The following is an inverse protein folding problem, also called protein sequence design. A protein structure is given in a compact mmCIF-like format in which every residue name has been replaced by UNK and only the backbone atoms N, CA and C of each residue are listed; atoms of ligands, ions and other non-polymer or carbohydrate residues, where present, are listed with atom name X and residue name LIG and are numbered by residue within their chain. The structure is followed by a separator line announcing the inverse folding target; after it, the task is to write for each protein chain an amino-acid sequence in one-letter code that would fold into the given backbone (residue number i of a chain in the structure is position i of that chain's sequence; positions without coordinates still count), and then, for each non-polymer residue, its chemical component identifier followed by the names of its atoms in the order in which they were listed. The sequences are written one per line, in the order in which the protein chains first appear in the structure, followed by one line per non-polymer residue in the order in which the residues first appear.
data_IF_708951825992
#
_entry.id   IF_708951825992
#
_cell.length_a   1.000
_cell.length_b   1.000
_cell.length_c   1.000
_cell.angle_alpha   90.00
_cell.angle_beta   90.00
_cell.angle_gamma   90.00
#
_symmetry.space_group_name_H-M   'P 1'
#
loop_
_entity.id
_entity.type
_entity.pdbx_description
1 polymer ?
#
# COMPACT_ATOMS: atom_id res chain seq x y z
N UNK A 1 14.32 13.03 14.53
CA UNK A 1 13.91 11.65 13.84
C UNK A 1 13.43 12.18 12.59
N UNK A 2 13.98 11.15 11.82
CA UNK A 2 13.96 11.51 10.06
C UNK A 2 13.03 12.87 9.49
N UNK A 3 11.73 12.63 10.10
CA UNK A 3 11.20 14.06 9.32
C UNK A 3 11.78 15.48 9.78
N UNK A 4 12.19 15.46 11.15
CA UNK A 4 12.89 16.52 11.84
C UNK A 4 14.21 16.93 11.12
N UNK A 5 15.03 15.94 10.54
CA UNK A 5 16.49 15.87 9.64
C UNK A 5 16.17 16.57 8.61
N UNK A 6 15.48 15.22 8.19
CA UNK A 6 14.98 15.51 6.56
C UNK A 6 14.00 15.96 5.94
N UNK A 7 13.35 17.13 6.16
CA UNK A 7 11.97 17.62 5.60
C UNK A 7 11.48 17.44 4.51
N UNK A 8 10.76 17.45 3.52
CA UNK A 8 10.35 16.76 1.86
C UNK A 8 10.75 15.71 1.76
N UNK A 9 11.28 14.42 2.91
CA UNK A 9 11.28 12.95 2.05
C UNK A 9 10.08 12.29 2.52
N UNK A 10 10.32 10.86 2.07
CA UNK A 10 9.31 10.34 2.67
C UNK A 10 9.76 8.77 2.86
N UNK A 11 8.82 8.08 3.76
CA UNK A 11 9.46 7.06 4.47
C UNK A 11 8.50 6.41 3.72
N UNK A 12 8.77 5.34 3.24
CA UNK A 12 8.12 4.16 2.19
C UNK A 12 8.51 2.65 2.59
N UNK A 13 7.43 2.05 3.06
CA UNK A 13 7.42 0.67 3.46
C UNK A 13 7.29 -0.58 2.04
N UNK A 14 8.24 -1.58 2.32
CA UNK A 14 8.46 -2.26 1.07
C UNK A 14 8.50 -3.44 2.03
N UNK A 15 7.35 -3.74 2.20
CA UNK A 15 6.90 -4.85 2.84
C UNK A 15 5.96 -6.21 1.89
N UNK A 16 6.12 -6.99 1.65
CA UNK A 16 5.34 -8.33 0.72
C UNK A 16 4.75 -8.78 1.91
N UNK A 17 3.50 -8.11 2.03
CA UNK A 17 2.55 -8.59 3.11
C UNK A 17 1.02 -8.16 2.60
N UNK A 18 0.27 -9.08 3.28
CA UNK A 18 -1.21 -8.49 3.01
C UNK A 18 -1.62 -7.00 3.91
N UNK A 19 -2.67 -6.52 2.71
CA UNK A 19 -2.98 -5.07 3.84
C UNK A 19 -3.35 -5.30 5.61
N UNK A 20 -3.60 -6.33 5.89
CA UNK A 20 -3.98 -6.01 7.20
C UNK A 20 -2.79 -6.06 8.11
N UNK A 21 -1.71 -6.53 7.56
CA UNK A 21 -0.23 -6.51 8.53
C UNK A 21 0.67 -5.51 7.77
N UNK A 22 0.76 -4.70 6.54
CA UNK A 22 1.08 -4.08 6.46
C UNK A 22 0.37 -2.52 7.20
N UNK A 23 -0.41 -2.16 7.69
CA UNK A 23 -1.04 -1.66 8.34
C UNK A 23 -0.02 -1.46 9.73
N UNK A 24 0.65 -2.44 10.19
CA UNK A 24 1.62 -2.09 11.49
C UNK A 24 2.99 -1.30 11.30
N UNK A 25 3.44 -0.91 9.98
CA UNK A 25 4.04 -0.07 9.72
C UNK A 25 3.51 1.40 9.39
N UNK A 26 2.55 1.59 10.04
CA UNK A 26 1.88 3.08 10.35
C UNK A 26 2.44 3.72 11.11
N UNK A 27 2.48 2.71 12.56
CA UNK A 27 2.75 3.06 13.73
C UNK A 27 1.33 3.35 14.14
N UNK A 28 1.58 4.65 15.11
CA UNK A 28 0.62 5.51 15.60
C UNK A 28 0.84 6.78 14.91
N UNK A 29 0.78 6.48 13.25
CA UNK A 29 1.21 7.76 12.67
C UNK A 29 2.31 8.14 12.16
N UNK A 30 3.48 7.52 13.08
CA UNK A 30 5.12 7.94 13.43
C UNK A 30 6.14 7.20 12.91
N UNK A 31 6.09 6.25 11.76
CA UNK A 31 6.80 5.38 11.43
C UNK A 31 6.73 5.75 9.74
N UNK A 32 6.22 4.93 9.02
CA UNK A 32 6.16 5.09 7.85
C UNK A 32 5.34 6.08 7.61
N UNK A 33 5.23 6.84 6.41
CA UNK A 33 4.58 7.99 5.74
C UNK A 33 3.62 6.54 4.91
N UNK A 34 3.76 6.21 3.83
CA UNK A 34 3.73 5.20 2.79
C UNK A 34 3.89 3.58 2.84
N UNK A 35 3.50 2.89 2.25
CA UNK A 35 4.07 1.73 1.96
C UNK A 35 2.97 0.91 0.73
N UNK A 36 3.49 0.03 0.02
CA UNK A 36 3.33 -0.53 -1.03
C UNK A 36 2.06 -1.65 -1.02
N UNK A 37 1.43 -1.35 -2.01
CA UNK A 37 -0.22 -2.75 -1.96
C UNK A 37 0.20 -3.27 -2.76
N UNK A 38 1.44 -4.46 -2.02
CA UNK A 38 1.87 -5.50 -3.31
C UNK A 38 0.59 -6.34 -3.90
N UNK A 39 -0.86 -6.70 -2.92
CA UNK A 39 -1.99 -7.47 -3.71
C UNK A 39 -2.06 -7.05 -4.93
N UNK A 40 -1.97 -5.90 -5.57
CA UNK A 40 -2.46 -4.76 -6.65
C UNK A 40 -1.39 -5.49 -7.83
N UNK A 41 -0.36 -5.38 -7.63
CA UNK A 41 0.87 -5.85 -8.75
C UNK A 41 0.39 -7.33 -9.68
N UNK A 42 0.39 -7.95 -8.84
CA UNK A 42 -0.35 -9.16 -9.73
C UNK A 42 -1.87 -9.26 -10.49
N UNK A 43 -3.11 -8.47 -9.88
CA UNK A 43 -3.75 -8.00 -10.28
C UNK A 43 -3.91 -6.96 -11.70
N UNK A 44 -3.03 -6.22 -11.78
CA UNK A 44 -2.69 -5.74 -12.81
C UNK A 44 -2.74 -6.15 -14.06
N UNK A 45 -1.66 -7.07 -14.18
CA UNK A 45 -1.80 -8.63 -14.94
C UNK A 45 -2.48 -8.95 -15.45
N UNK A 46 -3.44 -9.54 -14.30
CA UNK A 46 -4.54 -10.38 -14.85
C UNK A 46 -5.98 -9.49 -15.39
N UNK A 47 -5.71 -8.38 -14.87
CA UNK A 47 -6.73 -7.40 -15.57
C UNK A 47 -6.54 -6.73 -16.60
N UNK A 48 -5.15 -7.04 -17.59
CA UNK A 48 -4.51 -7.03 -18.40
C UNK A 48 -4.86 -8.09 -19.27
N UNK A 49 -4.55 -9.24 -19.23
CA UNK A 49 -4.68 -10.45 -19.73
C UNK A 49 -6.53 -10.89 -20.32
N UNK A 50 -7.20 -10.39 -18.91
CA UNK A 50 -8.76 -10.58 -19.33
C UNK A 50 -9.45 -9.56 -19.96
N UNK A 51 -8.72 -8.43 -20.26
CA UNK A 51 -9.13 -7.23 -20.66
C UNK A 51 -10.35 -6.55 -20.33
N UNK A 52 -10.30 -6.76 -18.70
CA UNK A 52 -11.30 -6.20 -17.56
C UNK A 52 -10.58 -5.64 -16.31
N UNK A 53 -11.16 -4.69 -16.05
CA UNK A 53 -10.99 -3.95 -14.91
C UNK A 53 -11.39 -4.47 -13.41
N UNK A 54 -12.35 -5.76 -13.71
CA UNK A 54 -12.54 -6.29 -12.58
C UNK A 54 -12.02 -6.93 -11.26
N UNK A 55 -10.40 -7.44 -11.87
CA UNK A 55 -9.98 -8.23 -10.64
C UNK A 55 -8.86 -6.88 -9.68
N UNK A 56 -8.96 -5.70 -10.37
CA UNK A 56 -8.20 -4.84 -9.72
C UNK A 56 -9.56 -3.97 -8.62
N UNK A 57 -10.89 -3.71 -9.65
CA UNK A 57 -11.85 -3.13 -8.43
C UNK A 57 -12.17 -4.08 -7.63
N UNK A 58 -12.22 -5.62 -7.47
CA UNK A 58 -12.23 -6.17 -6.50
C UNK A 58 -11.39 -5.85 -5.75
N UNK A 59 -9.85 -6.00 -5.44
CA UNK A 59 -9.09 -5.56 -4.40
C UNK A 59 -8.88 -4.19 -3.96
N UNK A 60 -9.58 -3.24 -4.57
CA UNK A 60 -10.03 -2.24 -4.11
C UNK A 60 -10.44 -2.02 -2.96
N UNK A 61 -11.84 -2.69 -3.23
CA UNK A 61 -13.16 -2.66 -2.94
C UNK A 61 -12.48 -3.72 -1.07
N UNK A 62 -11.75 -4.31 -1.51
CA UNK A 62 -10.89 -5.42 0.02
C UNK A 62 -10.12 -4.63 0.11
N UNK A 63 -9.35 -3.40 0.36
CA UNK A 63 -8.35 -2.81 0.19
C UNK A 63 -8.96 -1.50 1.93
N UNK A 64 -7.94 -1.74 2.73
CA UNK A 64 -8.30 -1.07 4.09
C UNK A 64 -8.36 0.26 3.48
N UNK A 65 -8.90 1.35 4.03
CA UNK A 65 -8.96 2.84 4.12
C UNK A 65 -7.30 2.76 4.69
N UNK A 66 -7.03 4.38 4.26
CA UNK A 66 -5.77 4.56 4.65
C UNK A 66 -5.68 4.60 5.73
N UNK A 67 -4.77 3.88 6.39
CA UNK A 67 -4.81 4.78 8.57
C UNK A 67 -4.90 6.41 8.55
N UNK A 68 -5.47 7.04 9.25
CA UNK A 68 -5.84 8.42 9.12
C UNK A 68 -4.41 9.36 9.70
#
# INVERSE_FOLDING_TARGET
MVDEEFPDRVLLAEANQWPTDVKAYFGEEDEFHMAFNFPLMPRIFIALAKESAGPIRELITQTLPSPR
#
